data_IF_626058561543
#
_entry.id   IF_626058561543
#
_cell.length_a   1.000
_cell.length_b   1.000
_cell.length_c   1.000
_cell.angle_alpha   90.00
_cell.angle_beta   90.00
_cell.angle_gamma   90.00
#
_symmetry.space_group_name_H-M   'P 1'
#
loop_
_entity.id
_entity.type
_entity.pdbx_description
1 polymer ?
#
# COMPACT_ATOMS: atom_id res chain seq x y z
N UNK A 1 -29.27 -18.28 31.72
CA UNK A 1 -27.99 -18.88 32.06
C UNK A 1 -26.71 -17.49 31.90
N UNK A 2 -26.01 -17.31 32.47
CA UNK A 2 -25.35 -15.83 32.39
C UNK A 2 -24.20 -16.50 31.22
N UNK A 3 -24.49 -16.13 30.08
CA UNK A 3 -23.36 -15.81 28.80
C UNK A 3 -22.03 -16.38 29.24
N UNK A 4 -21.27 -17.65 29.30
CA UNK A 4 -19.78 -17.49 29.62
C UNK A 4 -19.10 -16.57 28.70
N UNK A 5 -18.05 -15.78 29.57
CA UNK A 5 -17.37 -14.75 28.59
C UNK A 5 -16.09 -15.64 28.29
N UNK A 6 -16.02 -16.95 28.57
CA UNK A 6 -14.84 -17.75 28.27
C UNK A 6 -15.40 -19.12 27.45
N UNK A 7 -14.30 -18.92 26.01
CA UNK A 7 -14.73 -19.95 25.31
C UNK A 7 -13.64 -21.03 25.49
N UNK A 8 -14.34 -22.02 25.09
CA UNK A 8 -12.90 -23.26 25.05
C UNK A 8 -13.50 -24.47 24.07
N UNK A 9 -12.53 -24.66 23.43
CA UNK A 9 -12.73 -25.96 22.32
C UNK A 9 -12.96 -27.68 23.30
N UNK A 10 -13.74 -27.35 24.04
CA UNK A 10 -14.35 -29.03 24.86
C UNK A 10 -15.63 -29.09 24.55
N UNK A 11 -15.76 -30.30 24.44
CA UNK A 11 -17.02 -31.43 24.15
C UNK A 11 -18.04 -30.87 24.90
N UNK A 12 -19.24 -29.89 24.41
CA UNK A 12 -20.24 -29.41 25.38
C UNK A 12 -20.43 -28.10 25.62
N UNK A 13 -18.96 -27.44 25.53
CA UNK A 13 -19.21 -26.09 25.98
C UNK A 13 -18.95 -25.61 24.31
N UNK A 14 -19.17 -23.96 24.28
CA UNK A 14 -18.96 -22.84 23.35
C UNK A 14 -17.44 -22.75 22.86
N UNK A 15 -17.37 -23.62 21.91
CA UNK A 15 -16.25 -23.22 20.47
C UNK A 15 -15.79 -22.09 20.31
N UNK A 16 -14.44 -21.92 20.49
CA UNK A 16 -13.98 -20.17 19.88
C UNK A 16 -14.37 -20.33 18.82
N UNK A 17 -14.57 -20.98 17.80
CA UNK A 17 -15.27 -20.74 16.46
C UNK A 17 -16.73 -20.04 16.46
N UNK A 18 -17.69 -20.12 17.53
CA UNK A 18 -18.54 -19.56 17.66
C UNK A 18 -19.09 -18.12 17.89
N UNK A 19 -18.22 -17.91 18.57
CA UNK A 19 -18.68 -16.16 18.77
C UNK A 19 -17.28 -15.59 17.61
N UNK A 20 -16.18 -16.10 17.38
CA UNK A 20 -15.83 -15.77 16.35
C UNK A 20 -16.74 -15.54 15.03
N UNK A 21 -17.40 -16.27 14.16
CA UNK A 21 -18.18 -16.18 13.46
C UNK A 21 -19.48 -15.34 13.41
N UNK A 22 -20.03 -15.41 14.55
CA UNK A 22 -20.95 -14.37 14.59
C UNK A 22 -20.71 -12.61 14.75
N UNK A 23 -19.31 -12.27 15.49
CA UNK A 23 -18.72 -11.06 15.66
C UNK A 23 -17.77 -10.84 13.91
N UNK A 24 -17.48 -11.93 13.28
CA UNK A 24 -16.63 -11.66 11.98
C UNK A 24 -17.83 -11.40 10.99
N UNK A 25 -19.05 -12.25 10.97
CA UNK A 25 -19.97 -11.81 10.24
C UNK A 25 -21.11 -10.91 10.42
N UNK A 26 -20.47 -9.71 11.10
CA UNK A 26 -21.30 -8.43 11.79
C UNK A 26 -20.40 -7.10 11.40
N UNK A 27 -19.16 -7.38 11.85
CA UNK A 27 -18.55 -6.03 11.99
C UNK A 27 -18.10 -5.41 10.85
N UNK A 28 -17.71 -4.21 11.24
CA UNK A 28 -17.40 -3.76 9.60
C UNK A 28 -16.08 -3.22 9.63
N UNK A 29 -15.35 -2.96 10.55
CA UNK A 29 -14.04 -3.01 10.88
C UNK A 29 -13.04 -3.94 11.57
N UNK A 30 -12.57 -5.15 11.07
CA UNK A 30 -12.12 -6.24 11.91
C UNK A 30 -10.61 -6.15 12.30
N UNK A 31 -10.20 -6.39 13.00
CA UNK A 31 -8.54 -6.59 13.40
C UNK A 31 -8.17 -7.52 14.12
N UNK A 32 -7.24 -8.59 13.40
CA UNK A 32 -7.01 -9.95 13.62
C UNK A 32 -5.42 -9.90 13.40
N UNK A 33 -4.86 -9.99 14.93
CA UNK A 33 -3.35 -10.77 15.56
C UNK A 33 -3.40 -12.26 15.77
N UNK A 34 -2.35 -12.51 14.92
CA UNK A 34 -2.21 -14.07 15.05
C UNK A 34 -1.05 -14.87 14.29
N UNK A 35 0.12 -15.30 14.93
CA UNK A 35 1.24 -15.82 14.29
C UNK A 35 1.30 -16.97 13.36
N UNK A 36 -0.38 -17.41 13.28
CA UNK A 36 -0.62 -18.71 12.54
C UNK A 36 -1.51 -18.23 11.80
N UNK A 37 -1.64 -18.65 10.78
CA UNK A 37 -3.05 -18.04 9.24
C UNK A 37 -3.08 -19.26 8.29
N UNK A 38 -4.07 -20.27 8.96
CA UNK A 38 -4.26 -21.34 7.86
C UNK A 38 -6.13 -21.41 6.88
N UNK A 39 -6.47 -20.64 7.76
CA UNK A 39 -8.13 -20.27 7.68
C UNK A 39 -8.59 -18.92 6.97
N UNK A 40 -8.79 -18.67 5.79
CA UNK A 40 -9.16 -17.97 5.30
C UNK A 40 -10.52 -17.12 5.02
N UNK A 41 -11.55 -18.41 4.65
CA UNK A 41 -12.84 -18.39 5.24
C UNK A 41 -13.79 -17.56 5.53
N UNK A 42 -13.46 -17.02 6.91
CA UNK A 42 -14.70 -16.03 7.30
C UNK A 42 -13.85 -14.71 7.34
N UNK A 43 -12.59 -14.91 6.91
CA UNK A 43 -11.83 -13.11 6.55
C UNK A 43 -12.90 -13.09 5.35
N UNK A 44 -12.44 -13.87 4.45
CA UNK A 44 -12.78 -13.42 2.61
C UNK A 44 -14.18 -13.05 2.69
N UNK A 45 -15.21 -13.79 3.63
CA UNK A 45 -16.59 -13.27 3.11
C UNK A 45 -16.96 -11.85 4.13
N UNK A 46 -16.22 -11.68 5.26
CA UNK A 46 -16.27 -10.45 5.54
C UNK A 46 -16.16 -9.31 4.72
N UNK A 47 -14.40 -9.56 4.01
CA UNK A 47 -14.13 -8.52 3.04
C UNK A 47 -14.93 -8.53 1.79
N UNK A 48 -15.69 -9.78 0.79
CA UNK A 48 -16.87 -9.48 0.07
C UNK A 48 -17.89 -9.05 0.52
N UNK A 49 -18.30 -8.49 1.70
CA UNK A 49 -19.24 -7.33 2.63
C UNK A 49 -18.91 -6.46 2.35
N UNK A 50 -17.54 -6.35 2.30
CA UNK A 50 -17.70 -4.71 2.20
C UNK A 50 -16.59 -4.27 3.72
N UNK A 51 -16.39 -5.37 4.80
CA UNK A 51 -15.88 -4.91 6.07
C UNK A 51 -14.46 -4.85 5.34
N UNK A 52 -13.71 -3.65 6.25
CA UNK A 52 -12.37 -3.38 6.37
C UNK A 52 -11.90 -4.43 6.92
N UNK A 53 -10.44 -4.98 7.03
CA UNK A 53 -9.87 -6.45 7.56
C UNK A 53 -8.41 -5.69 7.51
N UNK A 54 -7.30 -5.48 8.99
CA UNK A 54 -6.47 -4.90 9.92
C UNK A 54 -5.89 -6.65 9.92
N UNK A 55 -4.94 -7.67 9.03
CA UNK A 55 -4.90 -9.04 9.56
C UNK A 55 -3.42 -8.95 9.77
N UNK A 56 -3.08 -9.00 11.16
CA UNK A 56 -1.43 -9.19 11.14
C UNK A 56 -1.10 -11.11 11.68
N UNK A 57 -0.16 -11.31 10.71
CA UNK A 57 0.46 -12.68 11.23
C UNK A 57 2.07 -12.92 10.97
N UNK A 58 2.34 -13.65 11.06
CA UNK A 58 3.57 -14.44 10.93
C UNK A 58 4.01 -14.86 9.93
N UNK A 59 5.02 -14.81 9.73
CA UNK A 59 5.58 -15.88 8.04
C UNK A 59 6.61 -16.51 8.65
N UNK A 60 5.91 -17.45 8.67
CA UNK A 60 6.42 -19.32 9.41
C UNK A 60 6.24 -20.46 8.89
N UNK A 61 6.82 -21.44 9.05
CA UNK A 61 6.16 -22.67 8.95
C UNK A 61 4.65 -23.21 9.48
N UNK A 62 3.96 -22.21 9.78
CA UNK A 62 2.36 -22.87 10.46
C UNK A 62 1.76 -21.98 9.72
N UNK A 63 2.09 -20.64 9.44
CA UNK A 63 1.24 -20.18 8.20
C UNK A 63 1.38 -20.52 6.77
N UNK A 64 -0.11 -20.67 6.04
CA UNK A 64 0.08 -21.33 4.58
C UNK A 64 -0.25 -20.41 3.67
N UNK A 65 0.71 -20.48 2.79
CA UNK A 65 1.18 -19.31 1.43
C UNK A 65 -0.52 -19.40 0.83
N UNK A 66 -0.97 -20.59 0.27
CA UNK A 66 -2.23 -20.52 -0.04
C UNK A 66 -3.57 -19.77 0.53
N UNK A 67 -3.56 -19.86 1.64
CA UNK A 67 -4.68 -18.98 2.82
C UNK A 67 -4.35 -17.68 2.67
N UNK A 68 -2.80 -17.18 2.84
CA UNK A 68 -2.34 -15.98 2.80
C UNK A 68 -2.34 -15.47 1.62
N UNK A 69 -2.14 -15.71 0.61
CA UNK A 69 -2.68 -15.24 -1.06
C UNK A 69 -4.03 -14.86 -1.19
N UNK A 70 -5.21 -16.27 -0.68
CA UNK A 70 -6.53 -15.64 -0.87
C UNK A 70 -6.83 -14.40 0.34
N UNK A 71 -6.43 -14.29 1.06
CA UNK A 71 -6.76 -13.06 1.84
C UNK A 71 -5.82 -11.84 1.35
N UNK A 72 -4.56 -12.09 0.57
CA UNK A 72 -3.72 -10.84 0.16
C UNK A 72 -4.49 -10.17 -1.30
N UNK A 73 -5.43 -11.54 -1.76
CA UNK A 73 -5.77 -10.59 -3.26
C UNK A 73 -7.19 -11.11 -3.16
N UNK A 74 -7.89 -10.28 -1.63
CA UNK A 74 -9.24 -9.79 -1.36
C UNK A 74 -9.25 -8.24 -1.04
N UNK A 75 -10.25 -7.70 -1.81
CA UNK A 75 -10.55 -6.25 -1.68
C UNK A 75 -10.64 -6.10 0.03
N UNK A 76 -10.63 -5.21 0.25
CA UNK A 76 -10.59 -4.32 1.90
C UNK A 76 -9.25 -5.29 2.94
N UNK A 77 -8.61 -5.81 2.19
CA UNK A 77 -8.15 -6.63 3.32
C UNK A 77 -6.79 -6.28 2.91
N UNK A 78 -6.13 -5.84 4.68
CA UNK A 78 -4.72 -5.02 4.81
C UNK A 78 -3.96 -6.38 5.31
N UNK A 79 -2.77 -6.21 5.23
CA UNK A 79 -2.12 -7.58 5.58
C UNK A 79 -0.91 -7.00 6.16
N UNK A 80 -0.07 -7.32 7.28
CA UNK A 80 1.38 -7.00 7.93
C UNK A 80 1.76 -8.42 8.87
N UNK A 81 3.11 -7.82 8.70
CA UNK A 81 3.64 -9.54 9.08
C UNK A 81 4.87 -9.02 9.96
N UNK A 82 5.21 -9.85 10.56
CA UNK A 82 6.39 -10.18 11.33
C UNK A 82 6.82 -10.98 10.67
N UNK A 83 8.40 -11.64 10.98
CA UNK A 83 9.40 -12.95 10.74
C UNK A 83 9.69 -13.84 11.90
N UNK A 84 10.02 -12.83 13.27
CA UNK A 84 10.24 -13.38 14.40
C UNK A 84 9.23 -12.67 15.56
N UNK A 85 9.53 -13.25 16.47
CA UNK A 85 9.14 -12.46 18.17
C UNK A 85 7.10 -12.64 18.33
N UNK A 86 6.91 -12.70 17.46
CA UNK A 86 4.94 -12.35 17.25
C UNK A 86 4.74 -13.40 18.06
N UNK A 87 4.01 -13.23 18.90
CA UNK A 87 2.76 -14.39 19.46
C UNK A 87 1.67 -13.70 20.16
N UNK A 88 0.76 -12.83 19.77
CA UNK A 88 0.02 -12.30 20.26
C UNK A 88 -1.25 -12.46 19.94
N UNK A 89 -2.04 -13.13 19.91
CA UNK A 89 -3.60 -13.50 19.57
C UNK A 89 -4.97 -12.49 19.72
N UNK A 90 -5.07 -11.63 19.20
CA UNK A 90 -6.22 -10.46 19.66
C UNK A 90 -6.28 -10.22 18.33
N UNK A 91 -8.25 -10.67 18.67
CA UNK A 91 -9.41 -10.07 17.34
C UNK A 91 -10.14 -9.22 18.41
N UNK A 92 -10.35 -8.45 17.70
CA UNK A 92 -11.25 -6.91 17.67
C UNK A 92 -12.52 -6.62 16.59
N UNK A 93 -13.39 -6.81 17.31
CA UNK A 93 -14.70 -6.52 16.07
C UNK A 93 -15.19 -5.68 16.67
N UNK A 94 -15.63 -4.04 15.88
CA UNK A 94 -16.22 -3.10 15.96
C UNK A 94 -16.64 -2.58 17.57
N UNK A 95 -15.88 -2.41 18.64
CA UNK A 95 -15.44 -2.34 20.03
C UNK A 95 -16.13 -3.76 20.99
N UNK A 96 -15.78 -5.08 20.39
CA UNK A 96 -15.82 -6.15 21.14
C UNK A 96 -14.29 -6.71 20.94
N UNK A 97 -13.65 -7.25 22.05
CA UNK A 97 -12.51 -8.00 21.86
C UNK A 97 -12.40 -9.49 22.00
N UNK A 98 -11.89 -10.35 21.70
CA UNK A 98 -11.74 -11.93 21.54
C UNK A 98 -9.96 -11.76 21.79
N UNK A 99 -9.64 -12.14 23.26
CA UNK A 99 -8.09 -12.80 23.38
C UNK A 99 -7.70 -13.55 23.98
N UNK A 100 -7.03 -14.64 23.71
CA UNK A 100 -6.38 -15.81 24.53
C UNK A 100 -5.48 -16.51 23.72
N UNK A 101 -5.48 -17.88 23.58
CA UNK A 101 -4.41 -18.84 23.09
C UNK A 101 -4.67 -18.99 21.57
N UNK A 102 -6.02 -18.87 21.19
CA UNK A 102 -6.73 -19.49 19.88
C UNK A 102 -5.46 -18.43 18.87
N UNK A 103 -4.92 -19.42 17.39
CA UNK A 103 -4.62 -18.59 16.19
C UNK A 103 -5.96 -18.89 15.48
N UNK A 104 -5.69 -18.37 14.02
CA UNK A 104 -6.79 -18.37 12.86
C UNK A 104 -6.43 -19.77 12.20
N UNK A 105 -6.52 -20.61 12.77
CA UNK A 105 -6.33 -21.80 12.45
C UNK A 105 -7.52 -22.84 12.55
N UNK A 106 -7.73 -24.02 11.71
CA UNK A 106 -8.60 -25.23 12.55
C UNK A 106 -8.40 -25.83 13.50
N UNK A 107 -7.13 -25.74 13.72
CA UNK A 107 -6.35 -25.68 15.32
C UNK A 107 -7.29 -24.65 16.49
N UNK A 108 -6.89 -23.93 16.34
CA UNK A 108 -7.09 -22.61 17.02
C UNK A 108 -8.89 -22.52 17.46
N UNK A 109 -9.53 -22.50 16.31
CA UNK A 109 -10.95 -21.98 16.44
C UNK A 109 -11.80 -23.30 16.76
N UNK A 110 -11.25 -24.71 16.34
CA UNK A 110 -12.46 -25.91 16.50
C UNK A 110 -11.88 -27.11 17.12
N UNK A 111 -10.96 -27.50 17.49
CA UNK A 111 -10.28 -28.59 17.97
C UNK A 111 -8.75 -28.45 18.97
N UNK A 112 -7.96 -27.56 18.88
CA UNK A 112 -7.23 -27.33 19.80
C UNK A 112 -7.84 -26.85 21.39
N UNK A 113 -6.93 -27.14 22.25
CA UNK A 113 -7.32 -27.00 23.83
C UNK A 113 -6.96 -25.56 24.24
N UNK A 114 -8.30 -24.42 23.76
CA UNK A 114 -7.80 -23.43 23.58
C UNK A 114 -8.76 -22.59 24.99
N UNK A 115 -8.10 -21.64 25.43
CA UNK A 115 -8.91 -20.86 26.59
C UNK A 115 -8.83 -19.16 25.36
N UNK A 116 -10.29 -18.45 25.82
CA UNK A 116 -10.51 -17.47 25.09
C UNK A 116 -11.21 -16.12 25.70
N UNK A 117 -11.30 -15.17 25.80
CA UNK A 117 -11.95 -14.42 26.65
C UNK A 117 -12.84 -13.76 25.95
N UNK A 118 -13.98 -13.43 25.99
CA UNK A 118 -14.79 -12.43 25.16
C UNK A 118 -15.21 -11.14 26.55
N UNK A 119 -14.82 -10.13 25.25
CA UNK A 119 -15.00 -8.68 26.57
C UNK A 119 -15.78 -7.67 25.69
N UNK A 120 -17.39 -7.73 25.79
CA UNK A 120 -18.51 -7.33 25.04
C UNK A 120 -19.83 -6.93 26.21
N UNK A 121 -19.08 -6.67 27.72
CA UNK A 121 -20.42 -6.58 28.73
C UNK A 121 -19.90 -4.97 28.77
N UNK A 122 -21.10 -4.45 29.74
CA UNK A 122 -20.65 -2.96 30.39
C UNK A 122 -19.92 -3.13 31.08
N UNK A 123 -18.67 -2.18 31.19
CA UNK A 123 -17.53 -2.10 32.09
C UNK A 123 -16.30 -2.80 30.67
N UNK A 124 -16.53 -3.57 30.07
CA UNK A 124 -14.92 -4.20 29.17
C UNK A 124 -14.48 -2.26 28.52
N UNK A 125 -14.90 -1.78 28.04
CA UNK A 125 -14.56 -0.26 27.49
C UNK A 125 -12.96 -0.17 27.48
N UNK A 126 -12.42 0.28 28.92
CA UNK A 126 -11.34 0.20 28.90
C UNK A 126 -10.20 -0.84 28.85
N UNK A 127 -10.58 -1.64 28.96
CA UNK A 127 -9.80 -3.33 28.20
C UNK A 127 -10.22 -3.31 27.09
N UNK A 128 -10.76 -3.02 26.34
CA UNK A 128 -10.97 -3.45 24.62
C UNK A 128 -10.01 -2.08 24.48
N UNK A 129 -10.21 -0.62 24.73
CA UNK A 129 -9.11 0.32 23.73
C UNK A 129 -7.99 -0.03 24.70
N UNK A 130 -7.39 -0.65 25.80
CA UNK A 130 -5.90 -1.09 25.96
C UNK A 130 -5.55 -2.39 24.45
N UNK A 131 -6.52 -3.11 24.50
CA UNK A 131 -6.12 -4.24 23.08
C UNK A 131 -5.97 -3.11 21.82
N UNK A 132 -6.82 -2.81 21.96
CA UNK A 132 -7.06 -1.50 20.58
C UNK A 132 -5.58 -0.70 20.12
N UNK A 133 -5.23 -0.22 21.42
CA UNK A 133 -4.02 0.18 21.70
C UNK A 133 -2.91 -0.92 21.41
N UNK A 134 -3.16 -1.46 22.20
CA UNK A 134 -1.76 -2.58 21.91
C UNK A 134 -1.69 -3.08 20.38
N UNK A 135 -2.78 -3.56 19.73
CA UNK A 135 -2.85 -3.75 18.46
C UNK A 135 -2.37 -2.54 17.26
N UNK A 136 -2.63 -1.56 17.82
CA UNK A 136 -1.93 -0.47 17.21
C UNK A 136 -0.44 -0.32 17.17
N UNK A 137 -0.01 -0.33 18.47
CA UNK A 137 1.65 -0.61 18.45
C UNK A 137 2.01 -1.85 17.80
N UNK A 138 1.49 -3.12 17.85
CA UNK A 138 2.36 -3.88 17.19
C UNK A 138 1.74 -4.04 15.37
N UNK A 139 0.62 -3.37 14.86
CA UNK A 139 0.57 -2.74 13.55
C UNK A 139 1.39 -2.33 12.98
N UNK A 140 1.72 -1.04 13.68
CA UNK A 140 3.08 0.05 13.03
C UNK A 140 3.83 -0.38 13.00
N UNK A 141 4.35 -1.02 14.04
CA UNK A 141 6.12 -1.73 14.33
C UNK A 141 5.90 -2.87 12.92
N UNK A 142 4.74 -3.65 12.26
CA UNK A 142 5.23 -4.72 11.70
C UNK A 142 5.32 -4.05 9.92
N UNK A 143 5.95 -5.11 9.08
CA UNK A 143 6.04 -4.27 7.75
C UNK A 143 4.89 -4.89 6.64
N UNK A 144 4.36 -4.38 5.52
CA UNK A 144 3.53 -4.47 4.93
C UNK A 144 3.63 -5.60 3.92
N UNK A 145 2.60 -6.74 3.66
CA UNK A 145 2.63 -7.84 3.14
C UNK A 145 2.92 -7.39 1.37
N UNK A 146 4.05 -6.97 0.75
CA UNK A 146 4.11 -7.02 -0.89
C UNK A 146 4.13 -8.24 -1.61
N UNK A 147 3.18 -8.29 -2.94
CA UNK A 147 3.62 -9.41 -3.44
C UNK A 147 5.10 -10.21 -3.77
N UNK A 148 5.96 -9.43 -3.72
CA UNK A 148 7.31 -9.46 -3.62
C UNK A 148 7.82 -10.49 -2.52
N UNK A 149 7.39 -9.60 -1.36
CA UNK A 149 7.55 -10.75 0.24
C UNK A 149 6.73 -11.45 0.18
N UNK A 150 5.86 -11.82 0.00
CA UNK A 150 4.62 -13.05 -0.39
C UNK A 150 5.31 -13.83 -1.39
N UNK A 151 5.98 -13.52 -1.99
CA UNK A 151 6.30 -14.62 -3.40
C UNK A 151 8.11 -15.28 -2.71
N UNK A 152 9.09 -14.55 -1.75
CA UNK A 152 9.96 -15.07 -1.11
C UNK A 152 9.42 -16.10 -0.13
N UNK A 153 8.34 -15.55 0.84
CA UNK A 153 7.81 -16.59 1.81
C UNK A 153 7.18 -17.73 0.96
N UNK A 154 6.54 -17.64 0.29
CA UNK A 154 5.89 -18.97 -0.82
C UNK A 154 6.88 -19.90 -1.27
N UNK A 155 8.42 -19.22 -1.93
CA UNK A 155 9.61 -19.87 -1.76
C UNK A 155 10.39 -20.71 -0.84
N UNK A 156 10.38 -19.75 0.35
CA UNK A 156 10.98 -20.50 2.11
C UNK A 156 10.29 -21.46 2.24
N UNK A 157 8.90 -21.34 2.32
CA UNK A 157 7.94 -22.23 3.25
C UNK A 157 7.76 -23.63 1.80
N UNK A 158 7.86 -23.46 0.88
CA UNK A 158 8.07 -24.63 -0.57
C UNK A 158 9.53 -25.54 0.14
N UNK A 159 10.50 -24.90 0.07
CA UNK A 159 11.42 -25.44 0.65
C UNK A 159 11.67 -25.94 2.02
N UNK A 160 10.74 -25.46 2.95
CA UNK A 160 10.88 -25.78 4.35
C UNK A 160 10.59 -27.49 4.18
N UNK A 161 9.41 -27.24 3.55
CA UNK A 161 8.82 -28.97 3.44
C UNK A 161 9.64 -29.96 2.72
N UNK A 162 11.12 -29.77 2.72
CA UNK A 162 12.18 -30.72 1.66
C UNK A 162 13.39 -30.85 3.10
N UNK A 163 13.42 -29.82 4.35
CA UNK A 163 14.51 -30.07 4.99
C UNK A 163 14.07 -29.99 6.28
N UNK A 164 15.51 -30.82 6.62
CA UNK A 164 15.15 -31.58 8.41
C UNK A 164 15.01 -30.09 9.27
N UNK A 165 15.47 -28.88 9.07
CA UNK A 165 15.29 -28.01 9.59
C UNK A 165 14.29 -26.72 8.69
N UNK A 166 12.55 -26.67 9.32
CA UNK A 166 11.78 -26.27 8.86
C UNK A 166 12.09 -24.48 9.09
N UNK A 167 12.66 -24.38 9.71
CA UNK A 167 12.63 -22.62 10.11
C UNK A 167 14.06 -22.01 9.38
N UNK A 168 15.12 -23.12 8.71
CA UNK A 168 15.89 -22.59 7.91
C UNK A 168 15.97 -21.75 6.47
N UNK A 169 14.76 -21.81 6.01
CA UNK A 169 14.43 -21.58 4.47
C UNK A 169 13.91 -19.70 4.40
N UNK A 170 13.41 -20.06 5.86
CA UNK A 170 12.95 -17.69 6.62
C UNK A 170 13.59 -17.30 6.76
N UNK A 171 15.27 -18.03 7.61
CA UNK A 171 16.02 -16.79 7.30
C UNK A 171 16.49 -16.17 6.19
N UNK A 172 15.50 -16.30 4.77
CA UNK A 172 16.49 -15.58 3.70
C UNK A 172 15.15 -14.18 3.73
N UNK A 173 14.52 -14.30 4.50
CA UNK A 173 13.22 -13.41 4.87
C UNK A 173 13.86 -11.89 5.06
N UNK A 174 13.49 -10.95 5.22
CA UNK A 174 14.09 -9.63 6.27
C UNK A 174 13.57 -9.95 7.70
N UNK A 175 14.63 -9.67 8.56
CA UNK A 175 13.85 -9.73 10.02
C UNK A 175 13.22 -8.56 10.17
N UNK A 176 11.79 -9.35 10.17
CA UNK A 176 10.70 -7.93 11.25
C UNK A 176 10.43 -8.65 12.49
N UNK A 177 10.83 -7.91 13.72
CA UNK A 177 10.15 -7.96 14.67
C UNK A 177 9.47 -7.21 15.72
N UNK A 178 8.28 -7.63 16.56
CA UNK A 178 7.53 -6.69 17.47
C UNK A 178 8.46 -6.02 18.90
N UNK A 179 8.13 -4.83 18.96
CA UNK A 179 8.81 -4.23 19.96
C UNK A 179 8.80 -5.17 20.85
N UNK A 180 9.79 -4.84 21.86
CA UNK A 180 9.65 -5.75 23.42
C UNK A 180 9.91 -5.28 24.58
N UNK A 181 9.41 -5.80 25.58
CA UNK A 181 9.51 -4.74 26.43
C UNK A 181 10.93 -3.92 27.15
N UNK A 182 11.61 -5.10 26.75
CA UNK A 182 12.98 -4.76 27.37
C UNK A 182 13.83 -4.17 25.99
N UNK A 183 14.26 -2.50 26.87
CA UNK A 183 14.38 -1.56 26.14
C UNK A 183 15.27 -1.40 25.66
N UNK A 184 15.03 -1.54 24.03
CA UNK A 184 16.51 -1.64 22.83
C UNK A 184 16.43 -2.57 21.86
N UNK A 185 15.77 -3.69 21.69
CA UNK A 185 14.88 -4.39 20.67
C UNK A 185 13.85 -3.85 19.71
N UNK A 186 14.11 -4.07 18.43
CA UNK A 186 13.57 -3.40 17.48
C UNK A 186 13.46 -1.93 16.96
N UNK A 187 14.68 -1.17 16.73
CA UNK A 187 15.05 -0.17 16.14
C UNK A 187 15.30 -0.19 15.31
N UNK A 188 14.40 -0.08 13.95
CA UNK A 188 14.68 0.23 12.76
C UNK A 188 15.72 1.48 12.47
N UNK A 189 16.03 1.50 11.89
CA UNK A 189 17.16 2.95 11.06
C UNK A 189 16.54 3.62 10.53
N UNK A 190 16.80 5.03 10.61
CA UNK A 190 16.23 6.11 9.90
C UNK A 190 15.59 5.60 8.23
N UNK A 191 16.37 4.42 7.99
CA UNK A 191 16.23 4.06 6.17
C UNK A 191 15.29 2.88 6.36
N UNK A 192 15.39 2.10 7.50
CA UNK A 192 13.66 1.22 7.80
C UNK A 192 12.99 1.83 8.16
N UNK A 193 13.01 2.99 8.54
CA UNK A 193 11.71 3.48 9.06
C UNK A 193 11.36 4.27 7.92
N UNK A 194 12.18 4.76 6.96
CA UNK A 194 11.49 5.59 5.81
C UNK A 194 10.77 4.75 5.00
N UNK A 195 11.36 3.52 4.22
CA UNK A 195 11.14 2.52 3.78
C UNK A 195 9.77 1.77 4.18
N UNK A 196 9.23 1.24 5.42
CA UNK A 196 8.18 1.17 6.40
C UNK A 196 7.42 1.88 5.79
N UNK A 197 7.86 3.61 6.34
CA UNK A 197 6.69 4.77 6.00
C UNK A 197 6.14 4.30 4.25
N UNK A 198 7.31 4.16 3.87
CA UNK A 198 7.33 4.36 1.87
C UNK A 198 6.41 3.04 1.50
N UNK A 199 5.93 2.42 2.06
CA UNK A 199 5.52 0.81 1.72
C UNK A 199 4.32 1.15 2.04
N UNK A 200 3.98 1.66 3.06
CA UNK A 200 2.45 2.04 3.68
C UNK A 200 1.58 3.09 2.84
N UNK A 201 2.63 3.78 2.52
CA UNK A 201 2.17 5.24 1.82
C UNK A 201 1.67 4.40 0.39
N UNK A 202 2.47 3.57 -0.36
CA UNK A 202 2.48 3.24 -1.69
C UNK A 202 1.32 2.31 -1.68
N UNK A 203 1.62 1.18 -0.98
CA UNK A 203 0.42 -0.28 -0.98
C UNK A 203 -0.97 0.19 -0.14
N UNK A 204 -0.83 0.59 1.35
CA UNK A 204 -2.41 1.07 1.86
C UNK A 204 -2.91 1.96 1.82
N UNK A 205 -2.17 3.28 0.95
CA UNK A 205 -2.68 4.59 0.91
C UNK A 205 -2.87 4.64 -0.73
N UNK A 206 -2.28 5.39 -1.32
CA UNK A 206 -1.95 5.57 -2.74
C UNK A 206 -2.92 4.46 -3.84
N UNK A 207 -2.17 2.95 -3.53
CA UNK A 207 -2.57 2.22 -4.66
C UNK A 207 -3.94 1.85 -4.55
N UNK A 208 -4.73 2.12 -3.47
CA UNK A 208 -6.27 1.28 -3.03
C UNK A 208 -6.94 2.74 -3.52
N UNK A 209 -6.50 3.61 -2.83
CA UNK A 209 -7.29 5.05 -3.37
C UNK A 209 -7.10 5.37 -5.03
N UNK A 210 -6.24 5.22 -5.58
CA UNK A 210 -6.29 5.17 -7.02
C UNK A 210 -7.12 4.20 -7.70
N UNK A 211 -6.47 2.79 -7.14
CA UNK A 211 -8.25 1.75 -7.83
C UNK A 211 -9.54 2.17 -7.73
N UNK A 212 -10.10 2.61 -6.30
CA UNK A 212 -11.20 3.12 -6.12
C UNK A 212 -12.07 4.13 -6.87
N UNK A 213 -10.65 5.15 -7.45
CA UNK A 213 -11.40 6.29 -7.96
C UNK A 213 -11.46 5.46 -9.31
N UNK A 214 -10.31 4.96 -10.03
CA UNK A 214 -10.36 3.81 -11.36
C UNK A 214 -11.54 3.20 -11.48
N UNK A 215 -12.24 2.42 -10.48
CA UNK A 215 -13.29 1.64 -10.37
C UNK A 215 -14.48 2.74 -10.77
N UNK A 216 -14.65 3.49 -9.97
CA UNK A 216 -15.98 4.31 -9.96
C UNK A 216 -16.17 5.08 -10.95
N UNK A 217 -14.81 5.29 -11.59
CA UNK A 217 -14.83 6.03 -13.26
C UNK A 217 -14.99 4.82 -14.20
N UNK A 218 -14.63 3.80 -14.25
CA UNK A 218 -14.81 2.43 -15.19
C UNK A 218 -16.63 1.89 -14.71
N UNK A 219 -17.49 2.14 -14.00
CA UNK A 219 -18.82 1.50 -13.48
C UNK A 219 -19.62 2.82 -14.09
N UNK A 220 -18.88 3.89 -14.51
CA UNK A 220 -19.88 4.78 -15.14
C UNK A 220 -19.86 4.59 -16.70
N UNK A 221 -19.01 3.85 -17.17
CA UNK A 221 -19.30 3.44 -18.38
C UNK A 221 -18.87 4.53 -19.66
N UNK A 222 -18.09 5.49 -19.28
CA UNK A 222 -17.89 6.89 -20.31
C UNK A 222 -16.70 7.53 -20.16
N UNK A 223 -15.85 7.59 -20.70
CA UNK A 223 -14.72 8.44 -21.02
C UNK A 223 -14.13 9.55 -21.75
N UNK A 224 -13.38 9.88 -21.56
CA UNK A 224 -13.06 11.28 -22.30
C UNK A 224 -12.92 10.70 -23.70
N UNK A 225 -13.30 11.22 -25.08
CA UNK A 225 -12.89 10.78 -26.68
C UNK A 225 -11.15 10.69 -26.10
N UNK A 226 -10.24 11.67 -26.19
CA UNK A 226 -8.90 11.96 -25.90
C UNK A 226 -8.09 11.18 -25.40
N UNK A 227 -8.86 10.18 -24.17
CA UNK A 227 -7.73 9.08 -24.08
C UNK A 227 -8.51 7.35 -24.06
N UNK A 228 -9.50 7.35 -25.32
CA UNK A 228 -10.25 6.09 -25.81
C UNK A 228 -8.87 4.80 -26.18
N UNK A 229 -7.46 5.50 -26.48
CA UNK A 229 -6.66 4.74 -26.78
C UNK A 229 -5.69 4.56 -26.39
N UNK A 230 -5.74 4.99 -25.05
CA UNK A 230 -4.74 4.64 -23.63
C UNK A 230 -5.67 3.65 -22.63
N UNK A 231 -4.96 2.96 -22.14
CA UNK A 231 -5.05 2.65 -20.43
C UNK A 231 -5.74 3.57 -19.45
N UNK A 232 -6.50 3.16 -18.68
CA UNK A 232 -7.18 4.16 -17.75
C UNK A 232 -6.12 4.77 -16.85
N UNK A 233 -5.17 4.51 -16.15
CA UNK A 233 -4.03 5.04 -15.55
C UNK A 233 -3.67 6.55 -15.70
N UNK A 234 -3.52 6.96 -17.15
CA UNK A 234 -3.43 8.00 -17.58
C UNK A 234 -4.64 9.14 -17.70
N UNK A 235 -5.80 8.84 -17.57
CA UNK A 235 -7.12 9.19 -17.78
C UNK A 235 -7.37 9.75 -16.15
N UNK A 236 -7.41 8.67 -15.12
CA UNK A 236 -7.60 8.74 -13.59
C UNK A 236 -6.45 9.92 -13.44
N UNK A 237 -5.64 9.70 -13.74
CA UNK A 237 -4.50 10.87 -13.19
C UNK A 237 -4.46 12.86 -13.70
N UNK A 238 -5.07 12.67 -15.32
CA UNK A 238 -5.78 13.54 -15.64
C UNK A 238 -7.05 14.38 -14.85
N UNK A 239 -8.06 13.48 -14.17
CA UNK A 239 -9.23 13.68 -13.57
C UNK A 239 -8.62 14.39 -12.38
N UNK A 240 -7.73 13.46 -11.73
CA UNK A 240 -7.34 13.40 -10.57
C UNK A 240 -6.52 15.11 -10.34
N UNK A 241 -5.19 15.73 -11.41
CA UNK A 241 -5.41 16.71 -11.89
C UNK A 241 -6.01 17.39 -11.78
N UNK A 242 -7.06 17.52 -12.72
CA UNK A 242 -8.49 18.32 -12.73
C UNK A 242 -9.07 18.69 -11.60
N UNK A 243 -9.67 17.38 -10.41
CA UNK A 243 -10.31 17.79 -9.50
C UNK A 243 -9.17 18.70 -8.68
N UNK A 244 -7.92 19.07 -8.46
CA UNK A 244 -6.98 19.36 -8.26
C UNK A 244 -7.21 20.96 -8.48
N UNK A 245 -6.99 20.91 -9.70
CA UNK A 245 -7.20 22.38 -10.11
C UNK A 245 -8.31 23.17 -9.93
N UNK A 246 -9.58 22.33 -10.03
CA UNK A 246 -10.48 23.04 -9.72
C UNK A 246 -11.82 22.74 -8.79
N UNK A 247 -11.30 21.82 -7.83
CA UNK A 247 -12.32 22.25 -6.92
C UNK A 247 -11.63 21.62 -5.35
N UNK A 248 -9.95 21.83 -5.60
CA UNK A 248 -9.35 21.63 -4.73
C UNK A 248 -7.94 22.97 -4.37
N UNK A 249 -8.26 23.84 -4.93
CA UNK A 249 -7.50 25.36 -4.75
C UNK A 249 -6.99 25.90 -3.94
N UNK A 250 -5.28 26.21 -3.73
CA UNK A 250 -4.64 25.95 -2.15
C UNK A 250 -4.66 25.04 -1.90
N UNK A 251 -3.92 25.13 -0.22
CA UNK A 251 -3.79 23.95 0.72
C UNK A 251 -5.09 23.96 1.36
N UNK A 252 -5.28 24.78 2.03
CA UNK A 252 -6.67 24.72 3.01
C UNK A 252 -7.82 24.13 2.53
N UNK A 253 -8.12 23.62 1.40
CA UNK A 253 -9.38 22.70 0.10
C UNK A 253 -8.84 21.14 0.49
N UNK A 254 -7.56 20.58 0.34
CA UNK A 254 -7.53 19.09 0.93
C UNK A 254 -7.18 18.93 2.10
N UNK A 255 -6.45 20.19 2.79
CA UNK A 255 -5.93 20.07 4.30
C UNK A 255 -7.20 19.99 5.23
N UNK A 256 -8.44 20.84 5.17
CA UNK A 256 -9.06 20.62 5.97
C UNK A 256 -10.92 19.43 5.39
N UNK A 257 -10.62 18.61 4.25
CA UNK A 257 -11.29 18.07 3.51
C UNK A 257 -11.59 16.90 4.44
N UNK A 258 -12.58 16.15 5.13
CA UNK A 258 -13.15 14.91 5.74
C UNK A 258 -12.54 13.94 5.35
N UNK A 259 -12.38 13.13 6.08
CA UNK A 259 -11.82 10.96 5.63
C UNK A 259 -13.13 11.17 5.54
N UNK A 260 -13.84 10.36 4.54
CA UNK A 260 -15.02 10.00 4.38
C UNK A 260 -15.04 8.53 3.71
N UNK A 261 -16.05 7.79 4.17
CA UNK A 261 -16.63 6.24 4.05
C UNK A 261 -16.38 6.05 2.49
N UNK A 262 -16.32 4.87 2.05
CA UNK A 262 -16.51 4.70 0.96
C UNK A 262 -17.50 4.76 0.35
N UNK A 263 -18.84 4.29 0.75
CA UNK A 263 -20.17 5.00 0.52
C UNK A 263 -20.42 6.58 0.49
N UNK A 264 -19.51 7.30 0.93
CA UNK A 264 -19.95 8.85 0.91
C UNK A 264 -19.11 9.58 -0.59
N UNK A 265 -17.92 8.79 -0.27
CA UNK A 265 -16.63 9.19 -1.59
C UNK A 265 -17.05 8.86 -2.73
N UNK A 266 -18.04 7.65 -2.93
CA UNK A 266 -18.73 7.31 -4.53
C UNK A 266 -19.70 7.91 -4.90
N UNK A 267 -20.42 8.71 -4.64
CA UNK A 267 -21.43 9.78 -5.14
C UNK A 267 -20.58 11.18 -5.48
N UNK A 268 -19.96 11.41 -4.49
CA UNK A 268 -18.47 12.69 -4.96
C UNK A 268 -17.67 12.67 -6.31
N UNK A 269 -17.63 11.27 -5.92
CA UNK A 269 -16.58 11.14 -7.20
C UNK A 269 -17.05 10.94 -8.51
N UNK A 270 -18.50 10.29 -8.51
CA UNK A 270 -19.36 10.32 -9.45
C UNK A 270 -19.79 11.73 -10.31
N UNK A 271 -19.94 12.56 -9.13
CA UNK A 271 -20.56 13.84 -9.56
C UNK A 271 -19.26 14.61 -10.16
N UNK A 272 -18.29 14.27 -9.83
CA UNK A 272 -17.37 15.45 -10.23
C UNK A 272 -16.58 14.14 -11.96
N UNK A 273 -16.98 13.42 -11.61
CA UNK A 273 -16.74 12.40 -13.08
C UNK A 273 -17.80 13.10 -14.03
N UNK A 274 -18.94 13.10 -14.20
CA UNK A 274 -19.49 13.86 -14.91
C UNK A 274 -19.28 14.98 -15.26
N UNK A 275 -18.49 15.88 -14.76
CA UNK A 275 -18.28 16.97 -14.61
C UNK A 275 -17.08 17.42 -15.40
N UNK A 276 -16.29 16.25 -15.12
CA UNK A 276 -15.08 16.33 -15.62
C UNK A 276 -15.68 15.90 -17.16
N UNK A 277 -16.32 15.32 -17.61
CA UNK A 277 -16.70 14.26 -18.70
C UNK A 277 -17.53 15.55 -20.01
N UNK A 278 -17.94 16.65 -19.22
CA UNK A 278 -18.65 17.75 -19.95
C UNK A 278 -17.96 18.88 -19.58
N UNK A 279 -16.88 19.29 -19.21
CA UNK A 279 -16.34 20.45 -18.86
C UNK A 279 -15.13 20.57 -20.40
N UNK A 280 -15.11 22.00 -20.83
CA UNK A 280 -14.52 22.49 -21.73
C UNK A 280 -13.38 22.70 -21.59
N UNK A 281 -12.47 22.86 -20.32
CA UNK A 281 -12.17 23.28 -19.68
C UNK A 281 -11.07 21.91 -18.89
N UNK A 282 -10.55 20.53 -19.37
CA UNK A 282 -9.94 19.89 -18.64
C UNK A 282 -8.76 20.15 -18.17
N UNK A 283 -7.84 21.09 -18.76
CA UNK A 283 -6.66 21.40 -17.91
C UNK A 283 -5.44 20.44 -18.10
N UNK A 284 -5.66 19.58 -19.44
CA UNK A 284 -5.12 18.91 -20.06
C UNK A 284 -4.21 19.57 -21.26
N UNK A 285 -2.98 19.60 -20.98
CA UNK A 285 -1.73 20.19 -22.18
C UNK A 285 -2.04 19.97 -23.42
N UNK A 286 -1.86 20.78 -24.69
CA UNK A 286 -1.96 20.74 -25.67
C UNK A 286 -1.01 19.99 -26.31
N UNK A 287 -0.17 19.88 -25.87
CA UNK A 287 0.97 18.51 -25.85
C UNK A 287 1.02 17.16 -25.13
N UNK A 288 0.25 16.80 -24.45
CA UNK A 288 0.22 16.09 -23.21
C UNK A 288 0.44 14.55 -23.75
N UNK A 289 -0.55 14.22 -24.92
CA UNK A 289 -0.13 12.52 -25.84
C UNK A 289 1.20 12.94 -26.59
N UNK A 290 2.14 13.64 -26.81
CA UNK A 290 3.31 13.90 -27.37
C UNK A 290 4.25 13.56 -26.55
N UNK A 291 4.37 14.19 -25.40
CA UNK A 291 4.61 14.12 -24.28
C UNK A 291 5.02 12.78 -23.30
N UNK A 292 3.71 11.99 -23.58
CA UNK A 292 3.90 10.78 -23.15
C UNK A 292 4.54 9.75 -24.46
N UNK A 293 4.58 10.10 -25.82
CA UNK A 293 4.93 9.17 -26.58
C UNK A 293 6.66 9.66 -26.34
N UNK A 294 6.87 11.14 -26.08
CA UNK A 294 8.37 10.83 -25.71
C UNK A 294 8.83 10.26 -24.47
N UNK A 295 8.48 10.02 -23.47
CA UNK A 295 8.42 9.36 -22.23
C UNK A 295 8.64 7.57 -22.85
N UNK A 296 7.71 7.41 -23.12
CA UNK A 296 7.84 5.95 -23.44
C UNK A 296 8.91 5.28 -24.30
N UNK A 297 9.03 6.58 -25.79
CA UNK A 297 10.16 6.39 -26.88
C UNK A 297 11.50 5.90 -25.88
N UNK A 298 11.66 7.45 -25.29
CA UNK A 298 13.03 6.82 -24.71
C UNK A 298 12.97 5.90 -23.12
N UNK A 299 12.58 5.63 -22.00
CA UNK A 299 12.03 5.11 -20.73
C UNK A 299 11.13 3.40 -21.07
N UNK A 300 10.74 3.58 -22.20
CA UNK A 300 9.77 1.74 -22.30
C UNK A 300 10.78 0.50 -22.36
N UNK A 301 11.72 0.62 -22.43
CA UNK A 301 12.98 -0.70 -22.05
C UNK A 301 14.41 -0.36 -21.56
N UNK A 302 14.92 -1.03 -21.36
CA UNK A 302 16.46 -1.04 -20.61
C UNK A 302 17.34 -0.48 -21.54
N UNK A 303 16.66 -1.37 -22.96
CA UNK A 303 17.54 -0.95 -24.11
C UNK A 303 17.43 0.35 -25.00
N UNK A 304 16.39 1.14 -24.93
CA UNK A 304 15.71 2.21 -25.19
C UNK A 304 16.70 3.70 -24.16
N UNK A 305 17.00 3.35 -23.05
CA UNK A 305 17.43 3.95 -21.97
C UNK A 305 19.03 4.07 -22.22
N UNK A 306 19.29 3.12 -22.66
CA UNK A 306 20.71 2.66 -22.71
C UNK A 306 21.27 3.60 -23.94
N UNK A 307 20.39 3.41 -25.21
CA UNK A 307 20.58 4.20 -26.34
C UNK A 307 20.35 5.63 -26.65
N UNK A 308 20.17 5.97 -25.29
CA UNK A 308 19.26 7.46 -25.01
C UNK A 308 20.74 8.71 -24.86
N UNK A 309 20.50 9.41 -25.84
CA UNK A 309 21.59 10.59 -25.11
C UNK A 309 21.10 10.99 -23.80
N UNK A 310 21.86 12.25 -23.53
CA UNK A 310 21.73 13.42 -22.09
C UNK A 310 20.64 14.11 -22.59
N UNK A 311 20.63 14.50 -23.62
CA UNK A 311 18.90 15.67 -24.55
C UNK A 311 17.77 14.84 -23.93
N UNK A 312 17.91 13.16 -24.55
CA UNK A 312 16.72 12.46 -24.67
C UNK A 312 16.18 12.18 -23.23
N UNK A 313 16.98 12.09 -22.67
CA UNK A 313 16.92 11.45 -21.29
C UNK A 313 16.33 12.94 -20.59
N UNK A 314 16.71 13.95 -20.48
CA UNK A 314 16.28 14.99 -19.69
C UNK A 314 15.11 15.37 -20.56
N UNK A 315 14.68 15.44 -21.70
CA UNK A 315 12.93 15.97 -22.50
C UNK A 315 12.41 14.15 -21.96
N UNK A 316 12.38 13.30 -21.64
CA UNK A 316 11.79 12.30 -21.09
C UNK A 316 11.11 12.78 -19.67
N UNK A 317 12.72 13.11 -18.64
CA UNK A 317 11.95 13.37 -17.38
C UNK A 317 10.93 14.87 -17.65
N UNK A 318 11.28 15.45 -18.36
CA UNK A 318 11.04 17.14 -18.14
C UNK A 318 8.88 16.56 -18.61
N UNK A 319 9.17 15.18 -19.27
CA UNK A 319 7.72 15.05 -19.27
C UNK A 319 7.12 14.28 -18.04
N UNK A 320 7.29 14.15 -16.84
CA UNK A 320 7.21 13.64 -15.53
C UNK A 320 6.83 15.14 -15.03
N UNK A 321 5.64 15.39 -14.57
CA UNK A 321 5.28 16.59 -13.67
C UNK A 321 6.21 16.73 -12.08
N UNK A 322 6.11 15.89 -11.45
CA UNK A 322 6.79 16.01 -10.42
C UNK A 322 8.21 16.22 -10.47
N UNK A 323 9.19 15.89 -12.27
CA UNK A 323 10.33 16.39 -11.84
C UNK A 323 10.00 17.65 -12.64
N UNK A 324 9.18 18.17 -13.05
CA UNK A 324 9.26 19.87 -13.67
C UNK A 324 8.69 20.40 -12.64
N UNK A 325 8.02 20.15 -11.58
CA UNK A 325 7.71 20.96 -10.29
C UNK A 325 9.17 21.02 -9.80
N UNK A 326 10.20 21.03 -9.86
CA UNK A 326 11.28 21.16 -9.62
C UNK A 326 11.79 22.57 -10.17
N UNK A 327 11.32 23.07 -11.40
CA UNK A 327 11.38 24.36 -11.91
C UNK A 327 11.24 25.82 -10.49
N UNK A 328 10.15 25.45 -9.71
CA UNK A 328 9.94 26.05 -8.99
C UNK A 328 11.38 26.84 -7.87
N UNK A 329 12.06 25.70 -7.73
CA UNK A 329 13.66 25.67 -6.94
C UNK A 329 14.66 25.77 -7.90
N UNK A 330 14.60 26.39 -9.10
CA UNK A 330 15.54 26.58 -10.24
C UNK A 330 16.08 27.88 -11.10
N UNK A 331 16.83 28.27 -10.33
CA UNK A 331 16.86 29.95 -11.35
C UNK A 331 17.30 29.68 -12.38
N UNK A 332 16.78 30.60 -13.53
CA UNK A 332 16.73 30.23 -15.04
C UNK A 332 15.90 29.26 -15.84
N UNK A 333 14.46 28.93 -14.96
CA UNK A 333 13.59 28.15 -15.48
C UNK A 333 14.14 27.02 -16.34
N UNK A 334 13.21 26.54 -17.37
CA UNK A 334 12.77 25.60 -17.82
C UNK A 334 14.40 25.09 -18.44
N UNK A 335 15.09 25.64 -19.22
CA UNK A 335 16.50 25.41 -19.77
C UNK A 335 17.26 25.05 -18.62
N UNK A 336 17.55 25.19 -17.40
CA UNK A 336 18.75 25.28 -16.09
C UNK A 336 18.11 24.40 -15.73
N UNK A 337 16.69 23.75 -15.24
CA UNK A 337 16.57 22.06 -14.77
C UNK A 337 17.16 20.73 -14.84
N UNK A 338 17.33 20.60 -16.37
CA UNK A 338 18.20 19.43 -17.27
C UNK A 338 19.48 19.81 -16.95
N UNK A 339 20.25 20.69 -17.00
CA UNK A 339 21.73 21.52 -16.85
C UNK A 339 22.06 21.45 -15.32
N UNK A 340 21.08 21.96 -14.28
CA UNK A 340 21.27 21.60 -12.66
C UNK A 340 21.08 19.90 -12.19
N UNK A 341 20.30 19.21 -13.40
CA UNK A 341 20.17 17.60 -12.88
C UNK A 341 21.43 16.78 -13.38
N UNK A 342 21.72 17.20 -14.70
CA UNK A 342 23.44 17.00 -15.13
C UNK A 342 24.59 16.94 -14.41
N UNK A 343 24.31 18.32 -13.94
CA UNK A 343 25.90 18.45 -12.85
C UNK A 343 25.52 18.46 -11.43
N UNK A 344 24.32 17.85 -10.97
CA UNK A 344 24.42 17.02 -10.14
C UNK A 344 24.43 15.66 -9.63
N UNK A 345 23.86 14.90 -11.23
CA UNK A 345 24.87 13.69 -11.82
C UNK A 345 25.97 13.68 -11.91
N UNK A 346 26.72 14.82 -11.79
CA UNK A 346 28.01 14.52 -12.36
C UNK A 346 28.53 14.39 -14.09
N UNK A 347 27.76 15.11 -14.64
CA UNK A 347 27.39 14.94 -16.02
C UNK A 347 27.82 13.08 -16.65
N UNK A 348 27.44 12.09 -15.87
CA UNK A 348 27.39 10.61 -15.84
C UNK A 348 26.38 10.49 -15.97
N UNK A 349 26.28 9.88 -17.70
CA UNK A 349 25.25 9.20 -18.38
C UNK A 349 24.89 8.00 -18.11
N UNK A 350 26.09 7.23 -18.15
CA UNK A 350 25.88 5.40 -17.91
C UNK A 350 25.43 5.56 -16.36
N UNK A 351 25.73 6.05 -15.26
CA UNK A 351 25.27 5.99 -13.85
C UNK A 351 23.98 6.14 -14.13
N UNK A 352 23.32 7.42 -14.93
CA UNK A 352 22.06 7.99 -14.56
C UNK A 352 21.03 6.92 -16.00
N UNK A 353 21.39 6.24 -16.77
CA UNK A 353 21.20 4.98 -17.48
C UNK A 353 21.20 3.98 -16.46
N UNK A 354 22.15 3.39 -16.14
CA UNK A 354 22.00 2.35 -14.87
C UNK A 354 20.92 2.58 -14.00
N UNK A 355 20.70 3.74 -13.17
CA UNK A 355 20.26 4.16 -12.54
C UNK A 355 18.17 3.97 -12.30
N UNK A 356 18.01 4.62 -13.88
CA UNK A 356 16.73 4.37 -14.70
C UNK A 356 16.35 2.89 -14.58
N UNK A 357 17.41 2.21 -15.17
CA UNK A 357 17.27 1.14 -15.34
C UNK A 357 16.81 0.07 -14.72
N UNK A 358 17.16 0.52 -13.22
CA UNK A 358 16.98 -0.11 -11.91
C UNK A 358 15.76 0.38 -11.26
N UNK A 359 15.80 1.37 -11.55
CA UNK A 359 14.31 1.66 -11.09
C UNK A 359 13.12 1.52 -11.95
N UNK A 360 12.78 1.52 -12.98
CA UNK A 360 12.21 1.32 -13.78
C UNK A 360 11.54 -0.39 -14.17
N UNK A 361 12.88 -0.83 -14.21
CA UNK A 361 13.03 -2.58 -15.22
C UNK A 361 13.48 -2.88 -13.68
N UNK A 362 13.83 -2.85 -12.61
CA UNK A 362 14.50 -3.64 -11.77
C UNK A 362 13.69 -4.50 -10.99
N UNK A 363 14.47 -5.52 -10.11
CA UNK A 363 13.05 -6.68 -9.97
C UNK A 363 13.11 -6.41 -8.16
N UNK A 364 13.88 -5.92 -7.84
CA UNK A 364 13.40 -5.84 -6.65
C UNK A 364 12.18 -5.04 -6.26
N UNK A 365 12.04 -4.24 -4.65
CA UNK A 365 10.63 -4.20 -4.39
C UNK A 365 10.62 -2.80 -4.46
N UNK A 366 9.37 -2.35 -5.23
CA UNK A 366 9.48 -0.99 -6.29
C UNK A 366 9.56 -0.06 -4.92
N UNK A 367 8.85 0.13 -3.54
CA UNK A 367 9.42 0.79 -2.43
C UNK A 367 11.33 1.23 -2.43
N UNK A 368 11.90 -0.13 -2.04
CA UNK A 368 13.28 -0.32 -2.07
C UNK A 368 13.85 0.47 -2.96
N UNK A 369 13.69 0.24 -4.10
CA UNK A 369 13.88 1.02 -5.51
C UNK A 369 13.99 2.11 -5.70
N UNK A 370 13.17 3.18 -4.89
CA UNK A 370 12.87 4.05 -5.09
C UNK A 370 13.94 4.98 -3.60
N UNK A 371 13.94 4.08 -2.33
CA UNK A 371 14.51 3.79 -1.32
C UNK A 371 16.24 4.21 -1.83
N UNK A 372 16.68 3.54 -3.02
CA UNK A 372 17.90 3.35 -3.16
C UNK A 372 18.18 4.51 -4.48
N UNK A 373 17.07 5.23 -4.80
CA UNK A 373 17.42 6.32 -5.67
C UNK A 373 17.62 7.60 -4.82
N UNK A 374 16.83 7.68 -4.00
CA UNK A 374 17.26 8.59 -3.03
C UNK A 374 18.14 8.92 -2.14
N UNK A 375 18.77 7.81 -1.62
CA UNK A 375 19.75 7.44 -1.04
C UNK A 375 20.79 7.22 -0.76
N UNK A 376 20.94 5.82 -1.66
CA UNK A 376 22.28 4.79 -2.06
C UNK A 376 23.33 5.39 -2.51
N UNK A 377 24.15 5.87 -2.23
CA UNK A 377 25.46 5.98 -3.19
C UNK A 377 25.03 5.82 -4.88
N UNK A 378 25.34 4.69 -4.92
CA UNK A 378 25.01 3.32 -6.32
C UNK A 378 24.14 4.45 -7.10
N UNK A 379 22.87 4.27 -6.63
CA UNK A 379 21.47 4.61 -7.12
C UNK A 379 21.14 6.18 -7.13
N UNK A 380 21.78 6.87 -5.95
CA UNK A 380 21.38 8.43 -6.21
C UNK A 380 21.20 9.01 -7.56
N UNK A 381 19.63 9.80 -7.22
CA UNK A 381 20.25 10.93 -8.22
C UNK A 381 19.67 12.33 -8.08
N UNK A 382 20.64 12.98 -8.32
CA UNK A 382 20.40 14.68 -7.83
C UNK A 382 18.87 15.05 -8.76
N UNK A 383 18.46 15.84 -7.66
CA UNK A 383 17.13 16.92 -8.47
C UNK A 383 15.88 16.03 -8.62
N UNK A 384 16.18 14.96 -8.26
CA UNK A 384 15.24 13.56 -8.51
C UNK A 384 14.31 13.28 -7.32
N UNK A 385 13.45 13.25 -7.13
CA UNK A 385 12.26 13.27 -5.62
C UNK A 385 11.39 11.86 -5.72
N UNK A 386 11.12 11.59 -4.40
CA UNK A 386 9.68 10.43 -4.37
C UNK A 386 8.82 9.90 -5.65
N UNK A 387 7.95 11.86 -6.10
CA UNK A 387 7.23 11.57 -6.91
C UNK A 387 7.64 11.24 -8.09
N UNK A 388 8.94 11.97 -8.09
CA UNK A 388 9.24 11.52 -10.02
C UNK A 388 9.44 10.36 -9.70
N UNK A 389 9.92 9.29 -8.74
CA UNK A 389 9.96 7.76 -8.90
C UNK A 389 8.20 7.61 -8.95
N UNK A 390 7.49 7.84 -8.37
CA UNK A 390 5.95 7.20 -8.66
C UNK A 390 5.55 7.64 -9.91
N UNK A 391 5.76 8.99 -10.08
CA UNK A 391 4.76 9.34 -11.28
C UNK A 391 5.30 8.42 -12.22
N UNK A 392 6.96 9.06 -12.67
CA UNK A 392 8.25 8.36 -13.59
C UNK A 392 7.52 6.55 -14.11
N UNK A 393 7.18 5.89 -12.68
CA UNK A 393 6.93 4.27 -13.00
C UNK A 393 5.62 4.01 -13.22
N UNK A 394 4.73 4.50 -12.49
CA UNK A 394 3.56 4.90 -12.43
C UNK A 394 3.05 5.18 -13.66
N UNK A 395 4.03 6.13 -14.16
CA UNK A 395 3.18 6.43 -16.10
C UNK A 395 3.18 5.20 -17.01
N UNK A 396 4.57 4.77 -16.63
CA UNK A 396 5.35 3.57 -18.14
C UNK A 396 4.81 2.26 -17.34
N UNK A 397 4.59 2.17 -15.98
CA UNK A 397 4.39 0.44 -15.27
C UNK A 397 2.92 1.01 -14.35
N UNK A 398 1.58 1.06 -14.62
CA UNK A 398 0.16 1.55 -14.26
C UNK A 398 -0.09 0.21 -13.42
N UNK A 399 0.77 -1.16 -14.01
CA UNK A 399 0.16 -2.63 -13.38
C UNK A 399 0.35 -2.69 -11.56
N UNK A 400 2.11 -2.08 -11.79
CA UNK A 400 2.73 -2.02 -10.46
C UNK A 400 2.59 -1.50 -9.73
N UNK A 401 2.14 0.31 -10.04
CA UNK A 401 1.97 1.24 -9.33
C UNK A 401 1.34 2.59 -10.16
N UNK A 402 -0.09 3.22 -9.45
CA UNK A 402 -0.70 4.09 -10.19
C UNK A 402 0.73 5.11 -10.37
N UNK A 403 -0.01 6.10 -11.49
CA UNK A 403 0.97 7.77 -11.50
C UNK A 403 0.53 8.60 -10.85
N UNK A 404 1.06 8.79 -9.51
CA UNK A 404 0.98 9.17 -8.43
C UNK A 404 2.45 10.88 -8.40
N UNK A 405 1.76 11.66 -7.91
CA UNK A 405 2.57 12.51 -7.79
C UNK A 405 1.57 13.55 -6.47
N UNK A 406 2.13 14.56 -6.42
CA UNK A 406 1.94 15.69 -5.19
C UNK A 406 0.59 15.99 -5.36
N UNK A 407 0.39 16.34 -6.31
CA UNK A 407 -0.64 16.93 -7.06
C UNK A 407 -2.29 15.33 -6.72
N UNK A 408 -2.16 14.40 -7.18
CA UNK A 408 -2.73 13.31 -6.98
C UNK A 408 -3.30 12.92 -5.74
N UNK A 409 -2.09 12.81 -4.54
CA UNK A 409 -2.29 12.58 -3.40
C UNK A 409 -3.21 13.97 -2.64
N UNK A 410 -2.83 15.03 -3.24
CA UNK A 410 -3.86 16.46 -2.58
C UNK A 410 -5.36 15.82 -3.40
N UNK A 411 -5.50 15.64 -4.71
CA UNK A 411 -6.88 15.59 -5.14
C UNK A 411 -7.93 14.00 -4.12
N UNK A 412 -7.11 13.27 -4.07
CA UNK A 412 -7.77 12.28 -2.85
C UNK A 412 -7.81 12.38 -1.71
N UNK A 413 -6.70 13.03 -1.42
CA UNK A 413 -7.08 13.52 0.14
C UNK A 413 -8.36 13.83 0.23
N UNK A 414 -8.69 15.39 -0.47
CA UNK A 414 -9.96 16.11 -1.21
C UNK A 414 -10.74 15.61 -1.01
N UNK A 415 -10.67 14.22 -2.05
CA UNK A 415 -11.89 13.29 -2.05
C UNK A 415 -12.62 12.92 -0.91
N UNK A 416 -11.24 12.57 0.30
CA UNK A 416 -11.60 12.12 1.49
C UNK A 416 -11.19 10.93 2.09
N UNK A 417 -10.28 10.26 1.27
CA UNK A 417 -8.83 9.21 1.22
C UNK A 417 -7.90 10.11 2.59
N UNK A 418 -8.31 8.35 3.20
CA UNK A 418 -6.56 8.67 4.02
C UNK A 418 -5.51 8.62 3.69
N UNK A 419 -5.00 9.79 2.81
CA UNK A 419 -3.86 9.41 2.35
C UNK A 419 -2.67 10.69 2.79
N UNK A 420 -1.94 10.21 3.01
CA UNK A 420 -0.37 11.18 3.34
C UNK A 420 -0.12 12.37 2.07
N UNK A 421 -0.81 14.07 1.89
CA UNK A 421 -0.52 14.29 0.95
C UNK A 421 0.55 15.67 1.18
N UNK A 422 1.28 16.07 0.69
CA UNK A 422 2.73 17.08 0.80
C UNK A 422 2.38 18.15 -0.13
#
# INVERSE_FOLDING_TARGET
>A
MADSSIFTNSPGHDQVLRPFQRLISTASHIRLAAPYFTRPGEILEAAERGAKIDLLVGLNPATNPAALRQALEADNCSIRYFTDGFHAKIFLFDGVAMLGSANLTDGGLVSNREAVVLLDQPGDEERIRDLEALFAVLWDSAEVLTRQVYLKFKDAWEKASRMDSRDAPFQSLADVEPPTVLAGSGHKTAQQHYLSDLRKTIYEQYLPAFEEVAAILREQGTRRPEFNALAWGPEVNRYLNWVRLEHAPGDAAWQDAPIRRPQDRKPQIQTLALEWLSTATPRIPEDYFELLETLHAVMESPESIRASSKEQIAAALMCVHAFSEQLRFTLGGAEALPAKFWEGNREDLDRVQDTLIYLIHGHEEFAERIGSVLYDPKYKLASFGRFCALELVGTLKPEQVPPINGRMAKALRFLGFDVRAT
#
